data_IF_232789653648
#
_entry.id   IF_232789653648
#
_cell.length_a   1.000
_cell.length_b   1.000
_cell.length_c   1.000
_cell.angle_alpha   90.00
_cell.angle_beta   90.00
_cell.angle_gamma   90.00
#
_symmetry.space_group_name_H-M   'P 1'
#
loop_
_entity.id
_entity.type
_entity.pdbx_description
1 polymer ?
#
# COMPACT_ATOMS: atom_id res chain seq x y z
N UNK A 1 9.52 -11.33 13.56
CA UNK A 1 9.76 -10.89 12.57
C UNK A 1 10.51 -9.93 12.72
N UNK A 2 12.10 -9.76 12.52
CA UNK A 2 12.49 -8.41 12.50
C UNK A 2 12.30 -7.06 11.14
N UNK A 3 11.23 -6.72 10.96
CA UNK A 3 10.80 -5.82 10.12
C UNK A 3 12.10 -4.63 9.30
N UNK A 4 13.38 -4.13 10.49
CA UNK A 4 13.81 -3.51 9.38
C UNK A 4 15.35 -4.44 8.98
N UNK A 5 15.80 -5.28 9.05
CA UNK A 5 16.58 -5.97 8.24
C UNK A 5 16.00 -6.57 7.11
N UNK A 6 14.60 -6.49 6.65
CA UNK A 6 13.96 -6.72 5.44
C UNK A 6 14.17 -5.64 4.71
N UNK A 7 13.72 -4.58 5.17
CA UNK A 7 13.46 -3.40 4.47
C UNK A 7 15.19 -3.00 4.12
N UNK A 8 15.73 -2.79 5.50
CA UNK A 8 17.39 -2.64 4.85
C UNK A 8 17.48 -3.63 3.59
N UNK A 9 17.62 -5.01 3.50
CA UNK A 9 17.49 -5.50 2.18
C UNK A 9 16.83 -5.16 1.09
N UNK A 10 16.11 -4.60 1.21
CA UNK A 10 15.51 -3.65 -0.33
C UNK A 10 15.90 -3.02 -0.47
N UNK A 11 16.33 -2.36 0.33
CA UNK A 11 17.68 -0.98 -0.34
C UNK A 11 18.28 -1.29 -0.28
N UNK A 12 19.42 -1.93 -0.13
CA UNK A 12 20.55 -1.89 -0.29
C UNK A 12 21.14 -1.81 -1.59
N UNK A 13 20.40 -2.47 -2.53
CA UNK A 13 20.51 -1.76 -4.32
C UNK A 13 20.35 -1.01 -4.49
N UNK A 14 19.67 0.22 -3.91
CA UNK A 14 19.65 1.77 -4.29
C UNK A 14 19.83 2.62 -3.44
N UNK A 15 20.12 3.89 -4.34
CA UNK A 15 20.20 5.17 -3.60
C UNK A 15 19.10 5.80 -3.08
N UNK A 16 18.83 5.76 -2.03
CA UNK A 16 17.30 6.10 -1.17
C UNK A 16 17.52 7.95 -0.93
N UNK A 17 17.47 8.60 -1.43
CA UNK A 17 16.66 10.22 -1.12
C UNK A 17 16.47 10.08 0.50
N UNK A 18 17.14 9.78 1.34
CA UNK A 18 17.39 10.04 3.00
C UNK A 18 16.15 11.12 3.42
N UNK A 19 16.35 12.54 2.98
CA UNK A 19 15.86 13.60 3.95
C UNK A 19 14.88 13.84 3.03
N UNK A 20 14.36 13.04 2.15
CA UNK A 20 12.87 12.70 1.96
C UNK A 20 11.93 12.05 2.78
N UNK A 21 12.68 10.47 2.65
CA UNK A 21 12.22 9.96 3.58
C UNK A 21 12.13 9.93 4.99
N UNK A 22 12.66 10.52 5.08
CA UNK A 22 12.74 11.01 6.37
C UNK A 22 10.95 12.48 6.72
N UNK A 23 11.11 13.38 5.70
CA UNK A 23 9.84 14.11 5.35
C UNK A 23 8.70 13.25 5.17
N UNK A 24 8.94 12.64 4.17
CA UNK A 24 7.35 11.55 4.13
C UNK A 24 7.19 10.38 5.66
N UNK A 25 8.23 10.30 5.91
CA UNK A 25 7.75 9.24 7.43
C UNK A 25 7.10 10.44 8.27
N UNK A 26 7.91 11.73 8.63
CA UNK A 26 7.65 12.84 9.56
C UNK A 26 6.18 13.16 9.34
N UNK A 27 5.82 13.38 7.89
CA UNK A 27 4.02 13.51 7.68
C UNK A 27 3.51 12.59 8.29
N UNK A 28 3.91 11.29 7.77
CA UNK A 28 2.68 10.02 8.41
C UNK A 28 2.73 10.01 10.00
N UNK A 29 3.97 9.99 11.05
CA UNK A 29 3.94 10.44 12.40
C UNK A 29 2.90 11.75 12.53
N UNK A 30 2.96 12.71 11.75
CA UNK A 30 2.35 13.92 12.15
C UNK A 30 0.77 13.46 12.06
N UNK A 31 0.01 13.09 11.09
CA UNK A 31 -1.01 12.37 11.03
C UNK A 31 -1.52 11.35 11.96
N UNK A 32 -0.77 10.20 12.34
CA UNK A 32 -0.75 8.95 13.16
C UNK A 32 -0.70 10.03 14.58
N UNK A 33 -0.23 10.83 14.98
CA UNK A 33 0.02 11.84 16.18
C UNK A 33 -1.14 12.42 16.16
N UNK A 34 -1.84 13.19 15.25
CA UNK A 34 -2.78 13.71 15.61
C UNK A 34 -4.11 12.76 16.16
N UNK A 35 -4.51 11.87 14.91
CA UNK A 35 -5.41 11.09 15.40
C UNK A 35 -5.24 10.38 16.93
N UNK A 36 -4.06 9.85 17.13
CA UNK A 36 -3.84 9.84 18.96
C UNK A 36 -4.53 10.77 19.50
N UNK A 37 -3.87 12.10 19.42
CA UNK A 37 -4.62 13.06 20.20
C UNK A 37 -6.03 13.60 20.34
N UNK A 38 -6.44 13.10 19.37
CA UNK A 38 -7.97 12.92 18.76
C UNK A 38 -8.60 11.86 19.53
N UNK A 39 -8.13 10.85 19.38
CA UNK A 39 -8.89 9.93 20.54
C UNK A 39 -8.46 9.94 22.06
N UNK A 40 -7.72 10.84 22.34
CA UNK A 40 -7.46 11.52 23.64
C UNK A 40 -8.06 12.34 24.27
N UNK A 41 -9.33 13.12 23.35
CA UNK A 41 -9.74 14.11 23.25
C UNK A 41 -9.15 15.31 24.25
N UNK A 42 -7.33 15.82 23.24
CA UNK A 42 -6.95 16.78 23.75
C UNK A 42 -7.08 17.89 22.87
N UNK A 43 -7.53 17.55 21.60
CA UNK A 43 -7.81 18.48 20.48
C UNK A 43 -9.40 18.34 20.06
N UNK A 44 -9.87 19.29 19.92
CA UNK A 44 -11.31 19.69 19.33
C UNK A 44 -11.61 18.21 18.32
N UNK A 45 -12.75 17.42 18.22
CA UNK A 45 -12.71 16.76 17.50
C UNK A 45 -13.34 17.13 15.80
N UNK A 46 -12.57 17.00 15.16
CA UNK A 46 -12.24 17.44 13.79
C UNK A 46 -12.00 16.39 13.02
N UNK A 47 -12.74 15.65 12.36
CA UNK A 47 -12.89 14.05 11.52
C UNK A 47 -12.18 14.11 10.79
N UNK A 48 -11.65 15.19 10.09
CA UNK A 48 -11.03 15.74 8.83
C UNK A 48 -9.08 15.36 8.93
N UNK A 49 -8.66 15.41 10.53
CA UNK A 49 -7.33 15.00 10.88
C UNK A 49 -7.09 13.45 11.54
N UNK A 50 -8.26 12.64 11.47
CA UNK A 50 -8.17 11.13 11.25
C UNK A 50 -7.91 10.09 10.54
N UNK A 51 -7.46 9.35 10.79
CA UNK A 51 -6.68 8.44 10.09
C UNK A 51 -7.59 7.66 9.01
N UNK A 52 -8.30 7.31 9.98
CA UNK A 52 -9.62 5.90 9.43
C UNK A 52 -10.79 7.03 8.60
N UNK A 53 -10.59 8.34 8.30
CA UNK A 53 -11.66 9.20 7.43
C UNK A 53 -11.58 8.92 5.97
N UNK A 54 -12.60 8.22 5.42
CA UNK A 54 -12.71 8.88 4.18
C UNK A 54 -12.54 10.07 3.81
N UNK A 55 -12.35 10.08 2.94
CA UNK A 55 -12.07 11.78 1.90
C UNK A 55 -11.30 12.47 3.23
N UNK A 56 -10.25 12.08 4.15
CA UNK A 56 -10.18 13.06 5.06
C UNK A 56 -8.63 12.72 4.70
N UNK A 57 -7.48 14.17 5.25
CA UNK A 57 -6.11 14.60 5.18
C UNK A 57 -5.83 13.31 4.65
N UNK A 58 -5.51 12.84 5.78
CA UNK A 58 -4.61 11.48 5.76
C UNK A 58 -4.65 10.64 4.32
N UNK A 59 -6.19 10.56 3.98
CA UNK A 59 -6.00 9.59 3.29
C UNK A 59 -5.95 10.12 1.73
N UNK A 60 -5.70 11.36 1.78
CA UNK A 60 -5.59 12.44 0.39
C UNK A 60 -4.10 12.35 0.34
N UNK A 61 -3.80 12.22 1.28
CA UNK A 61 -1.70 12.11 1.19
C UNK A 61 -1.81 10.87 0.52
N UNK A 62 -2.27 9.78 1.33
CA UNK A 62 -1.90 8.08 0.12
C UNK A 62 -2.00 8.14 -1.20
N UNK A 63 -3.29 9.16 -1.49
CA UNK A 63 -3.61 9.19 -2.81
C UNK A 63 -2.60 9.91 -3.62
N UNK A 64 -1.80 11.04 -3.41
CA UNK A 64 -0.47 11.84 -3.30
C UNK A 64 0.61 10.61 -3.91
N UNK A 65 0.70 9.68 -2.99
CA UNK A 65 1.68 8.80 -2.82
C UNK A 65 1.46 7.63 -3.89
N UNK A 66 0.34 7.19 -3.76
CA UNK A 66 -0.38 5.91 -4.90
C UNK A 66 0.01 6.78 -6.73
N UNK A 67 -0.84 7.95 -6.44
CA UNK A 67 -0.75 8.58 -8.27
C UNK A 67 0.53 8.77 -8.46
N UNK A 68 1.98 9.19 -7.35
CA UNK A 68 2.91 9.20 -7.64
C UNK A 68 3.97 8.17 -8.39
N UNK A 69 3.82 7.23 -7.52
CA UNK A 69 4.28 5.68 -7.89
C UNK A 69 3.63 5.05 -9.16
N UNK A 70 2.53 5.44 -9.32
CA UNK A 70 2.31 5.13 -10.73
C UNK A 70 2.60 5.85 -11.61
N UNK A 71 3.11 7.30 -11.78
CA UNK A 71 3.46 8.13 -12.56
C UNK A 71 5.28 7.98 -12.79
N UNK A 72 5.67 7.38 -11.55
CA UNK A 72 7.27 7.02 -11.90
C UNK A 72 7.22 5.55 -12.35
N UNK A 73 6.33 4.82 -12.32
CA UNK A 73 6.07 3.22 -12.67
C UNK A 73 5.95 3.79 -14.27
N UNK A 74 5.03 4.32 -14.72
CA UNK A 74 4.78 4.53 -16.47
C UNK A 74 6.37 5.30 -16.90
N UNK A 75 6.36 6.02 -15.91
CA UNK A 75 7.94 6.99 -17.02
C UNK A 75 8.84 5.76 -17.09
N UNK A 76 8.99 4.66 -16.03
CA UNK A 76 10.08 3.99 -16.00
C UNK A 76 9.70 2.81 -17.23
N UNK A 77 8.40 2.36 -17.50
CA UNK A 77 8.20 1.52 -18.12
C UNK A 77 8.69 2.41 -20.17
N UNK A 78 8.51 3.63 -19.85
CA UNK A 78 8.79 4.20 -20.98
C UNK A 78 10.23 4.50 -21.99
N UNK A 79 11.20 4.76 -20.18
CA UNK A 79 12.56 4.66 -20.20
C UNK A 79 13.07 3.26 -20.10
N UNK A 80 12.86 2.39 -19.91
CA UNK A 80 13.53 1.21 -19.74
C UNK A 80 12.66 0.00 -20.59
N UNK A 81 11.57 0.39 -21.44
CA UNK A 81 10.83 -0.54 -22.23
C UNK A 81 10.49 -1.92 -21.66
N UNK A 82 10.20 -1.98 -20.40
CA UNK A 82 10.28 -3.30 -19.65
C UNK A 82 8.89 -3.65 -19.14
N UNK A 83 7.77 -4.15 -19.54
CA UNK A 83 6.32 -4.25 -19.54
C UNK A 83 6.51 -4.44 -17.73
N UNK A 84 7.40 -5.13 -16.95
CA UNK A 84 6.83 -4.89 -15.85
C UNK A 84 6.87 -4.14 -14.90
N UNK A 85 7.59 -2.88 -15.35
CA UNK A 85 6.78 -1.27 -14.44
C UNK A 85 5.73 -1.08 -15.13
N UNK A 86 5.31 -1.19 -15.85
CA UNK A 86 3.70 -1.11 -16.82
C UNK A 86 2.63 -2.02 -15.35
N UNK A 87 3.27 -2.87 -15.40
CA UNK A 87 2.46 -4.47 -14.69
C UNK A 87 2.29 -3.41 -13.08
N UNK A 88 2.98 -3.17 -12.88
CA UNK A 88 3.33 -2.42 -11.51
C UNK A 88 2.71 -1.06 -11.30
N UNK A 89 3.11 -0.63 -12.83
CA UNK A 89 2.00 0.87 -12.82
C UNK A 89 0.27 0.04 -12.44
N UNK A 90 -0.40 0.09 -13.48
CA UNK A 90 -1.45 -0.89 -13.28
C UNK A 90 -1.89 -1.21 -11.98
N UNK A 91 -0.82 -1.96 -11.25
CA UNK A 91 -1.25 -2.29 -9.94
C UNK A 91 -1.67 -1.15 -9.00
N UNK A 92 -1.16 0.16 -8.99
CA UNK A 92 -1.13 0.94 -8.21
C UNK A 92 -1.93 1.63 -8.21
N UNK A 93 -2.08 1.78 -10.18
CA UNK A 93 -3.74 2.91 -10.44
C UNK A 93 -4.72 2.17 -9.95
N UNK A 94 -4.88 0.50 -10.01
CA UNK A 94 -5.95 -0.26 -9.41
C UNK A 94 -6.10 -0.04 -8.11
N UNK A 95 -5.16 0.49 -6.84
CA UNK A 95 -4.83 0.37 -5.35
C UNK A 95 -5.59 1.93 -5.10
N UNK A 96 -5.07 3.18 -5.83
CA UNK A 96 -5.97 4.26 -5.80
C UNK A 96 -6.84 4.46 -6.48
N UNK A 97 -7.83 3.58 -7.36
CA UNK A 97 -8.94 3.92 -7.70
C UNK A 97 -9.76 2.92 -7.28
N UNK A 98 -9.16 1.61 -6.15
CA UNK A 98 -9.75 1.28 -5.51
C UNK A 98 -10.51 1.36 -4.01
N UNK A 99 -9.49 2.51 -3.34
CA UNK A 99 -9.19 3.42 -2.15
C UNK A 99 -10.25 4.66 -2.85
N UNK A 100 -10.13 5.23 -3.93
CA UNK A 100 -10.64 6.65 -3.89
C UNK A 100 -12.51 6.04 -4.41
N UNK A 101 -12.58 5.23 -5.28
CA UNK A 101 -13.84 5.27 -5.22
C UNK A 101 -14.45 3.54 -4.30
N UNK A 102 -13.88 2.96 -3.68
CA UNK A 102 -14.30 2.50 -2.57
C UNK A 102 -14.67 1.18 -3.46
N UNK A 103 -14.19 0.32 -4.35
CA UNK A 103 -14.44 -0.36 -5.25
C UNK A 103 -14.82 -1.57 -4.74
N UNK A 104 -13.56 -2.08 -3.85
CA UNK A 104 -13.66 -3.42 -2.90
C UNK A 104 -15.17 -3.21 -1.79
N UNK A 105 -15.49 -2.05 -1.13
CA UNK A 105 -16.46 -2.44 -0.76
C UNK A 105 -18.02 -2.48 -0.94
N UNK A 106 -17.94 -1.73 -2.71
CA UNK A 106 -19.28 -1.94 -3.61
C UNK A 106 -19.32 -3.57 -4.10
N UNK A 107 -18.47 -3.75 -4.38
CA UNK A 107 -18.13 -5.46 -5.35
C UNK A 107 -18.51 -6.26 -4.06
N UNK A 108 -17.35 -6.00 -2.61
CA UNK A 108 -17.71 -6.63 -1.46
C UNK A 108 -19.13 -6.91 -1.12
N UNK A 109 -20.03 -5.78 -0.87
CA UNK A 109 -21.60 -6.05 -1.04
C UNK A 109 -22.09 -6.40 -1.58
N UNK A 110 -21.92 -6.79 -3.20
CA UNK A 110 -22.56 -7.61 -4.68
C UNK A 110 -22.18 -9.11 -4.13
N UNK A 111 -20.62 -9.52 -4.03
CA UNK A 111 -20.27 -10.85 -3.68
C UNK A 111 -21.13 -11.37 -2.62
N UNK A 112 -20.56 -11.05 -1.59
CA UNK A 112 -21.29 -11.31 -0.23
C UNK A 112 -22.71 -11.51 -0.53
N UNK A 113 -24.22 -10.75 -0.90
CA UNK A 113 -25.37 -11.09 -1.68
C UNK A 113 -25.28 -12.30 -2.68
N UNK A 114 -23.90 -12.46 -3.21
CA UNK A 114 -24.61 -13.17 -4.26
C UNK A 114 -23.96 -14.54 -3.96
N UNK A 115 -23.29 -14.85 -3.18
CA UNK A 115 -22.88 -16.19 -2.47
C UNK A 115 -23.57 -16.39 -1.22
N UNK A 116 -24.44 -15.49 -0.70
CA UNK A 116 -25.12 -15.47 0.43
C UNK A 116 -24.32 -15.68 1.95
N UNK A 117 -23.10 -14.95 2.06
CA UNK A 117 -22.24 -15.00 2.93
C UNK A 117 -22.90 -14.88 4.50
N UNK A 118 -22.71 -15.75 5.55
CA UNK A 118 -23.51 -15.82 6.77
C UNK A 118 -21.99 -14.57 7.72
N UNK A 119 -22.34 -13.72 8.42
CA UNK A 119 -21.71 -13.14 9.46
C UNK A 119 -20.85 -14.15 10.77
N UNK A 120 -20.21 -14.29 10.51
CA UNK A 120 -19.14 -15.11 11.24
C UNK A 120 -17.77 -14.52 11.84
N UNK A 121 -17.35 -14.87 13.51
CA UNK A 121 -16.11 -14.53 13.75
C UNK A 121 -15.96 -12.85 14.13
N UNK A 122 -17.46 -12.25 14.05
CA UNK A 122 -17.96 -10.92 14.93
C UNK A 122 -17.27 -10.25 13.33
N UNK A 123 -17.11 -11.04 12.19
CA UNK A 123 -17.08 -9.79 10.60
C UNK A 123 -18.76 -10.05 10.18
N UNK A 124 -19.00 -9.07 9.76
CA UNK A 124 -20.01 -8.76 8.46
C UNK A 124 -20.02 -10.03 7.39
N UNK A 125 -21.11 -9.87 6.83
CA UNK A 125 -21.09 -10.89 5.35
C UNK A 125 -20.27 -10.15 4.85
N UNK A 126 -20.17 -8.90 4.66
CA UNK A 126 -19.66 -7.51 3.43
C UNK A 126 -18.02 -8.03 3.75
N UNK A 127 -17.58 -7.89 4.82
CA UNK A 127 -16.03 -7.85 5.30
C UNK A 127 -15.45 -9.54 4.37
N UNK A 128 -16.28 -10.49 4.45
CA UNK A 128 -16.09 -11.66 3.44
C UNK A 128 -16.25 -11.70 1.90
N UNK A 129 -16.94 -10.62 1.25
CA UNK A 129 -16.82 -10.15 0.14
C UNK A 129 -15.75 -9.17 -0.11
N UNK A 130 -15.35 -8.47 0.68
CA UNK A 130 -14.67 -7.61 0.21
C UNK A 130 -13.17 -8.17 0.44
N UNK A 131 -12.95 -9.61 1.03
CA UNK A 131 -11.75 -10.22 1.33
C UNK A 131 -11.65 -11.63 -0.36
N UNK A 132 -13.06 -11.57 -1.05
CA UNK A 132 -12.68 -12.39 -1.79
C UNK A 132 -12.30 -11.57 -3.10
N UNK A 133 -12.76 -9.99 -3.03
CA UNK A 133 -12.32 -9.13 -3.83
C UNK A 133 -10.70 -8.78 -3.96
N UNK A 134 -9.83 -8.65 -2.72
CA UNK A 134 -8.61 -8.54 -3.16
C UNK A 134 -7.97 -9.83 -2.98
N UNK A 135 -8.74 -10.75 -2.77
CA UNK A 135 -7.88 -12.14 -3.58
C UNK A 135 -8.20 -12.21 -4.67
N UNK A 136 -9.34 -11.81 -5.36
CA UNK A 136 -9.26 -11.78 -6.79
C UNK A 136 -8.61 -11.37 -7.51
N UNK A 137 -8.40 -10.14 -7.26
CA UNK A 137 -7.18 -8.99 -7.89
C UNK A 137 -6.37 -8.51 -7.48
N UNK A 138 -5.79 -9.47 -6.42
CA UNK A 138 -4.60 -10.48 -5.85
C UNK A 138 -3.75 -10.81 -6.33
N UNK A 139 -4.63 -11.89 -7.26
CA UNK A 139 -4.12 -13.41 -8.11
C UNK A 139 -4.49 -12.82 -9.69
N UNK A 140 -5.02 -11.96 -9.98
CA UNK A 140 -5.21 -11.13 -11.20
C UNK A 140 -3.52 -10.93 -11.58
N UNK A 141 -3.03 -9.67 -10.30
CA UNK A 141 -2.04 -9.02 -10.43
C UNK A 141 -0.83 -9.81 -10.47
N UNK A 142 -0.89 -11.08 -9.39
CA UNK A 142 0.00 -12.37 -9.50
C UNK A 142 0.54 -12.72 -9.96
N UNK A 143 -0.59 -13.26 -11.35
CA UNK A 143 -0.58 -13.96 -12.75
C UNK A 143 0.25 -12.69 -13.37
N UNK A 144 -0.01 -11.61 -13.56
CA UNK A 144 0.05 -11.04 -14.29
C UNK A 144 1.84 -10.25 -14.08
N UNK A 145 2.22 -10.56 -13.00
CA UNK A 145 3.52 -10.55 -12.56
C UNK A 145 4.26 -11.43 -12.96
N UNK A 146 3.90 -12.65 -12.42
CA UNK A 146 4.95 -13.67 -12.75
C UNK A 146 5.38 -13.77 -14.80
N UNK A 147 4.09 -12.98 -15.26
CA UNK A 147 4.54 -13.13 -17.05
C UNK A 147 5.32 -12.73 -17.06
N UNK A 148 4.40 -11.32 -16.94
CA UNK A 148 5.86 -10.13 -16.66
C UNK A 148 7.46 -10.78 -15.88
N UNK A 149 7.29 -11.33 -15.02
CA UNK A 149 8.79 -11.44 -14.64
C UNK A 149 9.57 -12.59 -15.30
N UNK A 150 9.36 -13.49 -16.04
CA UNK A 150 10.19 -14.48 -16.94
C UNK A 150 10.67 -13.76 -18.33
N UNK A 151 10.01 -12.33 -18.77
CA UNK A 151 10.33 -11.59 -19.63
C UNK A 151 11.84 -10.04 -19.39
N UNK A 152 11.46 -9.98 -18.07
CA UNK A 152 12.53 -9.24 -17.72
C UNK A 152 13.81 -9.34 -17.40
N UNK A 153 14.85 -8.27 -17.60
CA UNK A 153 16.36 -8.71 -16.58
C UNK A 153 16.39 -8.90 -15.29
N UNK A 154 17.26 -8.93 -14.86
CA UNK A 154 17.76 -9.14 -13.62
C UNK A 154 17.11 -7.53 -12.72
N UNK A 155 17.40 -6.53 -13.86
CA UNK A 155 17.24 -5.60 -12.67
C UNK A 155 15.16 -4.91 -12.65
N UNK A 156 14.69 -5.54 -13.29
CA UNK A 156 13.53 -5.84 -13.32
C UNK A 156 12.93 -6.99 -12.34
N UNK A 157 13.64 -7.54 -12.26
CA UNK A 157 13.46 -9.14 -11.24
C UNK A 157 13.47 -8.54 -9.68
N UNK A 158 14.99 -7.97 -9.57
CA UNK A 158 15.14 -7.10 -8.30
C UNK A 158 14.05 -6.21 -7.92
N UNK A 159 13.65 -5.56 -8.97
CA UNK A 159 12.53 -4.42 -8.35
C UNK A 159 11.02 -5.04 -8.29
N UNK A 160 10.73 -6.52 -8.68
CA UNK A 160 9.57 -6.88 -8.90
C UNK A 160 9.82 -7.69 -7.41
N UNK A 161 10.88 -8.44 -7.03
CA UNK A 161 11.04 -9.17 -5.73
C UNK A 161 10.81 -7.84 -4.84
N UNK A 162 11.28 -6.90 -4.40
CA UNK A 162 11.12 -5.66 -3.56
C UNK A 162 10.13 -4.80 -3.45
N UNK A 163 9.24 -4.82 -4.57
CA UNK A 163 7.75 -4.41 -4.57
C UNK A 163 6.75 -5.37 -4.24
N UNK A 164 7.30 -6.77 -4.48
CA UNK A 164 6.64 -7.56 -3.86
C UNK A 164 6.22 -8.03 -2.47
N UNK A 165 7.58 -7.78 -2.35
CA UNK A 165 7.73 -7.80 -0.37
C UNK A 165 7.29 -6.63 -0.05
N UNK A 166 7.14 -4.95 -0.28
CA UNK A 166 6.40 -4.19 0.35
C UNK A 166 4.72 -4.29 0.03
N UNK A 167 4.80 -4.75 -0.50
CA UNK A 167 3.21 -4.90 -0.97
C UNK A 167 2.54 -6.22 -0.15
N UNK A 168 2.95 -7.02 -0.30
CA UNK A 168 2.85 -8.31 1.08
C UNK A 168 3.25 -7.91 3.13
N UNK A 169 3.49 -6.65 3.05
CA UNK A 169 3.91 -5.73 3.77
C UNK A 169 2.53 -4.51 4.14
N UNK A 170 2.44 -4.33 2.87
CA UNK A 170 1.07 -3.24 2.57
C UNK A 170 -0.28 -4.23 2.89
N UNK A 171 -0.45 -5.43 2.27
CA UNK A 171 -1.32 -5.67 2.41
C UNK A 171 -1.97 -6.65 3.56
N UNK A 172 -0.93 -7.13 4.52
CA UNK A 172 -0.60 -7.43 5.98
C UNK A 172 -1.36 -6.62 7.22
N UNK A 173 -1.03 -4.66 6.57
CA UNK A 173 -1.59 -4.23 7.65
C UNK A 173 -2.88 -3.69 6.72
N UNK A 174 -3.56 -3.58 5.18
CA UNK A 174 -4.97 -2.96 4.77
C UNK A 174 -5.72 -4.57 4.94
N UNK A 175 -5.26 -5.41 4.78
CA UNK A 175 -5.85 -6.90 4.92
C UNK A 175 -6.33 -7.40 5.93
N UNK A 176 -5.05 -7.86 6.93
CA UNK A 176 -4.88 -8.60 8.02
C UNK A 176 -5.61 -7.74 9.23
N UNK A 177 -4.70 -6.83 9.40
CA UNK A 177 -4.79 -6.35 10.33
C UNK A 177 -5.91 -5.40 10.37
N UNK A 178 -7.05 -4.66 9.63
CA UNK A 178 -7.96 -4.61 9.41
C UNK A 178 -9.24 -5.59 9.80
N UNK A 179 -9.08 -6.87 8.91
CA UNK A 179 -10.17 -7.62 9.63
C UNK A 179 -9.75 -8.17 11.33
N UNK A 180 -9.10 -7.99 12.35
CA UNK A 180 -8.52 -8.16 13.25
C UNK A 180 -8.67 -7.12 13.86
N UNK A 181 -9.09 -6.21 13.51
CA UNK A 181 -9.64 -4.68 13.74
C UNK A 181 -11.11 -5.11 14.50
N UNK A 182 -11.54 -5.35 13.53
CA UNK A 182 -13.52 -6.16 13.36
C UNK A 182 -13.38 -7.30 14.03
N UNK A 183 -12.81 -8.23 14.30
CA UNK A 183 -12.68 -9.29 14.82
C UNK A 183 -12.66 -9.30 16.45
N UNK A 184 -11.96 -8.18 17.27
CA UNK A 184 -11.33 -7.82 18.40
C UNK A 184 -11.76 -6.59 18.68
N UNK A 185 -12.94 -6.29 19.64
CA UNK A 185 -13.75 -5.38 19.61
C UNK A 185 -12.94 -4.55 20.80
N UNK A 186 -12.40 -5.33 21.45
CA UNK A 186 -11.46 -4.52 22.72
C UNK A 186 -10.13 -3.72 22.30
N UNK A 187 -10.06 -4.18 21.11
CA UNK A 187 -8.39 -3.93 20.74
C UNK A 187 -9.00 -2.54 19.29
N UNK A 188 -10.12 -1.84 19.33
CA UNK A 188 -10.32 -1.49 18.44
C UNK A 188 -9.18 0.24 17.78
N UNK A 189 -9.38 1.07 19.12
CA UNK A 189 -8.53 1.99 18.65
C UNK A 189 -6.76 1.34 18.64
N UNK A 190 -6.32 0.56 18.82
CA UNK A 190 -5.13 0.50 18.86
C UNK A 190 -4.75 -0.75 17.65
N UNK A 191 -5.93 -0.95 17.17
CA UNK A 191 -5.74 -1.63 15.60
C UNK A 191 -6.02 -0.71 14.59
N UNK A 192 -6.92 0.07 14.97
CA UNK A 192 -7.01 0.78 13.88
C UNK A 192 -5.56 1.90 13.59
N UNK A 193 -4.76 2.64 14.36
CA UNK A 193 -3.47 3.33 14.95
C UNK A 193 -2.60 2.27 14.09
N UNK A 194 -2.25 0.82 14.17
CA UNK A 194 -1.73 -0.14 13.93
C UNK A 194 -1.92 -0.11 11.76
N UNK A 195 -3.27 -0.17 11.73
CA UNK A 195 -3.25 -0.48 10.27
C UNK A 195 -3.38 0.57 9.29
N UNK A 196 -4.25 1.71 9.48
CA UNK A 196 -3.44 3.34 8.56
C UNK A 196 -2.43 3.77 9.26
N UNK A 197 -1.91 3.54 10.15
CA UNK A 197 -0.62 3.31 10.61
C UNK A 197 0.24 3.34 9.93
N UNK A 198 0.07 2.10 9.91
CA UNK A 198 0.95 0.91 9.27
C UNK A 198 1.13 1.13 7.68
N UNK A 199 -0.32 0.76 7.00
CA UNK A 199 -0.02 1.48 5.42
C UNK A 199 0.51 2.80 5.14
N UNK A 200 0.07 3.88 5.41
CA UNK A 200 1.01 5.00 5.89
C UNK A 200 2.06 5.25 5.11
N UNK A 201 3.06 4.38 6.22
CA UNK A 201 4.50 4.26 6.39
C UNK A 201 4.82 3.20 5.42
N UNK A 202 4.21 2.20 5.21
CA UNK A 202 4.61 1.74 4.14
C UNK A 202 4.60 1.72 2.43
N UNK A 203 3.57 2.90 2.26
CA UNK A 203 3.25 3.78 1.00
C UNK A 203 4.21 4.59 1.22
N UNK A 204 4.83 5.10 2.49
CA UNK A 204 5.81 6.14 2.09
C UNK A 204 7.64 5.46 1.46
N UNK A 205 7.37 4.29 1.98
CA UNK A 205 8.53 3.39 1.40
C UNK A 205 8.53 2.88 0.20
N UNK A 206 7.48 2.42 -0.07
CA UNK A 206 7.17 2.17 -1.63
C UNK A 206 7.30 3.69 -2.50
N UNK A 207 7.04 4.30 -2.54
CA UNK A 207 7.10 5.95 -3.12
C UNK A 207 8.54 6.17 -3.28
N UNK A 208 9.04 6.12 -1.95
CA UNK A 208 10.84 6.35 -2.07
C UNK A 208 10.97 5.40 -2.87
N UNK A 209 11.05 4.22 -3.00
CA UNK A 209 11.62 3.23 -3.44
C UNK A 209 11.52 3.49 -4.78
N UNK A 210 10.50 3.66 -5.51
CA UNK A 210 10.01 3.79 -6.87
C UNK A 210 10.48 5.00 -7.45
N UNK A 211 10.76 6.04 -6.46
CA UNK A 211 11.23 7.20 -6.90
C UNK A 211 13.30 7.19 -6.52
N UNK A 212 13.65 6.21 -6.52
CA UNK A 212 15.33 5.96 -5.94
C UNK A 212 15.65 4.77 -7.10
N UNK A 213 14.59 4.05 -7.70
CA UNK A 213 14.66 3.41 -9.28
C UNK A 213 15.32 4.79 -10.13
N UNK A 214 15.11 5.21 -10.27
CA UNK A 214 15.67 6.74 -11.21
C UNK A 214 16.92 7.02 -10.68
N UNK A 215 16.97 6.85 -9.92
CA UNK A 215 19.20 7.81 -9.53
C UNK A 215 19.62 6.37 -9.94
N UNK A 216 19.36 4.77 -10.08
CA UNK A 216 20.42 3.82 -10.66
C UNK A 216 20.75 3.69 -11.90
N UNK A 217 20.14 5.30 -12.65
CA UNK A 217 20.06 5.32 -14.14
C UNK A 217 21.87 5.87 -14.56
N UNK A 218 22.68 6.13 -14.01
CA UNK A 218 24.28 6.73 -13.87
C UNK A 218 25.29 5.49 -13.95
N UNK A 219 25.17 4.67 -14.21
CA UNK A 219 26.40 3.95 -14.81
C UNK A 219 26.71 3.49 -16.21
N UNK A 220 27.19 4.21 -16.87
CA UNK A 220 27.13 3.52 -18.36
C UNK A 220 28.63 2.89 -17.38
N UNK A 221 28.80 1.42 -18.78
CA UNK A 221 29.70 0.43 -18.18
C UNK A 221 31.02 0.64 -18.91
N UNK A 222 32.22 1.71 -18.81
CA UNK A 222 33.18 1.51 -19.13
C UNK A 222 33.89 0.49 -18.88
N UNK A 223 34.04 -0.24 -19.88
CA UNK A 223 34.87 -1.46 -20.65
C UNK A 223 36.08 -0.48 -21.16
#
# INVERSE_FOLDING_TARGET
MKLVPVLNRVFRSFKINKPLLILLIGIDLIFISAHCLLLFGIIDYNLDFSIEKDFGYAEFYQYIKEFGIFLILIFLFYEKEQIIYLVWAMFFLYVLLDDSLSLHEVYGVYLADYFNFQPKFNLRAEDFGELLIFLSIGVLFFISIIFAFFKTDLMGRLVTRNLFILILILAFFAIFVDQLHIMVPSGKNKFAVLEDGGEMLIMSFIFIYALSLKHTIKSPITY
#
